data_IF_142581295538
#
_entry.id   IF_142581295538
#
_cell.length_a   1.000
_cell.length_b   1.000
_cell.length_c   1.000
_cell.angle_alpha   90.00
_cell.angle_beta   90.00
_cell.angle_gamma   90.00
#
_symmetry.space_group_name_H-M   'P 1'
#
loop_
_entity.id
_entity.type
_entity.pdbx_description
1 polymer ?
#
# COMPACT_ATOMS: atom_id res chain seq x y z
N UNK A 1 -50.03 4.28 -47.95
CA UNK A 1 -49.19 3.66 -48.87
C UNK A 1 -47.97 4.41 -49.32
N UNK A 2 -48.06 5.66 -49.83
CA UNK A 2 -47.05 6.99 -50.28
C UNK A 2 -45.79 7.04 -49.24
N UNK A 3 -45.87 6.67 -48.23
CA UNK A 3 -44.70 7.03 -47.39
C UNK A 3 -43.59 5.67 -47.38
N UNK A 4 -44.43 4.64 -47.23
CA UNK A 4 -43.95 3.29 -47.29
C UNK A 4 -43.38 3.31 -48.81
N UNK A 5 -43.60 3.23 -50.12
CA UNK A 5 -42.93 3.41 -51.53
C UNK A 5 -42.17 4.38 -51.33
N UNK A 6 -42.02 5.26 -50.97
CA UNK A 6 -40.73 6.34 -50.87
C UNK A 6 -40.22 6.31 -50.57
N UNK A 7 -39.97 5.47 -48.85
CA UNK A 7 -39.36 5.10 -48.27
C UNK A 7 -38.24 3.77 -48.71
N UNK A 8 -38.88 2.58 -49.29
CA UNK A 8 -38.57 1.91 -50.61
C UNK A 8 -37.80 1.91 -51.54
N UNK A 9 -38.24 3.25 -51.85
CA UNK A 9 -37.73 3.97 -52.99
C UNK A 9 -36.16 4.40 -52.64
N UNK A 10 -36.09 5.26 -51.78
CA UNK A 10 -34.98 6.01 -50.83
C UNK A 10 -33.94 4.41 -50.34
N UNK A 11 -34.47 3.33 -49.83
CA UNK A 11 -33.47 2.63 -49.56
C UNK A 11 -33.15 1.72 -50.85
N UNK A 12 -33.89 1.70 -51.84
CA UNK A 12 -33.47 1.11 -53.52
C UNK A 12 -32.17 2.31 -53.80
N UNK A 13 -32.66 3.19 -53.88
CA UNK A 13 -31.73 4.45 -54.01
C UNK A 13 -30.28 4.21 -53.48
N UNK A 14 -30.30 4.16 -51.92
CA UNK A 14 -29.05 4.14 -51.49
C UNK A 14 -28.20 3.15 -51.94
N UNK A 15 -29.42 1.74 -51.90
CA UNK A 15 -28.01 0.51 -52.29
C UNK A 15 -27.77 0.54 -53.68
N UNK A 16 -28.52 1.22 -54.68
CA UNK A 16 -27.94 1.78 -56.00
C UNK A 16 -26.57 2.34 -55.86
N UNK A 17 -27.00 3.84 -55.06
CA UNK A 17 -25.26 4.20 -54.68
C UNK A 17 -24.24 3.67 -54.69
N UNK A 18 -24.12 2.73 -52.80
CA UNK A 18 -23.17 1.87 -52.49
C UNK A 18 -23.09 1.00 -53.91
N UNK A 19 -24.12 0.28 -54.72
CA UNK A 19 -23.08 -0.18 -55.94
C UNK A 19 -22.57 0.85 -56.70
N UNK A 20 -22.63 1.87 -57.08
CA UNK A 20 -22.17 2.74 -58.14
C UNK A 20 -20.90 2.94 -57.64
N UNK A 21 -20.64 2.69 -56.41
CA UNK A 21 -19.20 3.02 -55.70
C UNK A 21 -18.19 1.42 -55.93
N UNK A 22 -18.86 0.41 -56.37
CA UNK A 22 -18.19 -1.01 -56.31
C UNK A 22 -17.61 -1.22 -57.50
N UNK A 23 -16.84 -1.44 -57.93
CA UNK A 23 -15.94 -1.77 -59.20
C UNK A 23 -16.42 -3.52 -59.78
N UNK A 24 -16.83 -3.92 -58.66
CA UNK A 24 -17.42 -5.51 -59.60
C UNK A 24 -18.64 -5.51 -59.86
N UNK A 25 -19.52 -5.99 -61.27
CA UNK A 25 -20.74 -6.43 -60.73
C UNK A 25 -21.45 -7.20 -59.55
N UNK A 26 -20.51 -7.89 -58.71
CA UNK A 26 -20.71 -9.16 -57.91
C UNK A 26 -20.37 -8.56 -56.26
N UNK A 27 -20.70 -9.30 -55.52
CA UNK A 27 -20.40 -9.33 -54.10
C UNK A 27 -20.11 -10.62 -54.02
N UNK A 28 -18.88 -11.41 -53.52
CA UNK A 28 -19.08 -13.08 -53.01
C UNK A 28 -18.40 -13.34 -51.59
N UNK A 29 -19.18 -13.88 -50.87
CA UNK A 29 -18.89 -14.51 -49.54
C UNK A 29 -18.41 -15.75 -49.68
N UNK A 30 -17.50 -16.14 -48.46
CA UNK A 30 -17.04 -17.99 -48.77
C UNK A 30 -17.18 -17.85 -46.80
N UNK A 31 -17.73 -19.41 -46.61
CA UNK A 31 -17.68 -19.47 -45.21
C UNK A 31 -18.18 -21.18 -45.20
N UNK A 32 -17.16 -21.47 -44.02
CA UNK A 32 -17.56 -22.95 -43.71
C UNK A 32 -18.23 -23.14 -42.27
N UNK A 33 -18.07 -24.70 -41.72
CA UNK A 33 -18.64 -25.16 -40.96
C UNK A 33 -17.31 -25.51 -40.20
N UNK A 34 -17.40 -25.38 -38.50
CA UNK A 34 -16.37 -25.35 -37.82
C UNK A 34 -16.41 -27.23 -38.18
N UNK A 35 -15.08 -28.02 -38.81
CA UNK A 35 -14.56 -28.64 -39.60
C UNK A 35 -14.18 -29.32 -38.57
N UNK A 36 -15.12 -30.48 -38.35
CA UNK A 36 -14.73 -32.01 -37.06
C UNK A 36 -13.87 -33.03 -37.65
N UNK A 37 -12.99 -33.20 -36.32
CA UNK A 37 -12.10 -34.59 -37.06
C UNK A 37 -12.83 -35.72 -37.60
N UNK A 38 -12.77 -36.44 -39.00
CA UNK A 38 -13.49 -37.34 -38.83
C UNK A 38 -15.15 -37.44 -39.54
N UNK A 39 -14.90 -35.87 -39.84
CA UNK A 39 -16.50 -35.44 -40.37
C UNK A 39 -16.04 -34.46 -41.90
N UNK A 40 -16.75 -34.52 -43.16
CA UNK A 40 -16.47 -34.35 -44.14
C UNK A 40 -16.51 -32.46 -44.05
N UNK A 41 -15.80 -31.83 -44.48
CA UNK A 41 -15.52 -30.34 -44.55
C UNK A 41 -16.78 -29.53 -45.09
N UNK A 42 -17.80 -29.32 -45.07
CA UNK A 42 -19.02 -28.45 -45.58
C UNK A 42 -18.61 -26.92 -45.38
N UNK A 43 -18.87 -26.64 -46.78
CA UNK A 43 -18.86 -24.92 -47.40
C UNK A 43 -19.85 -24.11 -48.18
N UNK A 44 -19.45 -22.88 -47.90
CA UNK A 44 -21.04 -22.21 -48.55
C UNK A 44 -20.14 -21.06 -49.02
N UNK A 45 -21.03 -20.85 -50.15
CA UNK A 45 -20.38 -19.45 -50.70
C UNK A 45 -21.68 -18.51 -51.51
N UNK A 46 -21.54 -17.42 -50.94
CA UNK A 46 -23.27 -16.71 -51.32
C UNK A 46 -22.31 -15.93 -52.44
N UNK A 47 -23.11 -15.48 -53.54
CA UNK A 47 -22.82 -14.76 -54.60
C UNK A 47 -23.94 -13.81 -55.17
N UNK A 48 -23.78 -12.41 -54.38
CA UNK A 48 -24.80 -11.40 -55.05
C UNK A 48 -24.42 -10.47 -56.29
N UNK A 49 -25.30 -10.43 -56.83
CA UNK A 49 -25.44 -9.99 -58.10
C UNK A 49 -25.80 -8.38 -57.61
N UNK A 50 -24.73 -7.53 -58.00
CA UNK A 50 -25.68 -6.16 -57.90
C UNK A 50 -25.80 -5.69 -59.38
N UNK A 51 -25.33 -5.93 -60.16
CA UNK A 51 -26.37 -5.84 -61.71
C UNK A 51 -26.25 -7.22 -62.43
N UNK A 52 -27.50 -6.83 -63.72
CA UNK A 52 -27.38 -8.47 -64.18
C UNK A 52 -26.21 -9.01 -64.60
N UNK A 53 -25.82 -10.26 -64.71
CA UNK A 53 -24.61 -10.28 -65.00
C UNK A 53 -24.33 -11.32 -65.12
N UNK A 54 -23.97 -12.38 -66.44
CA UNK A 54 -23.80 -14.29 -66.22
C UNK A 54 -22.17 -14.16 -65.31
N UNK A 55 -22.72 -15.38 -64.73
CA UNK A 55 -21.84 -15.93 -63.59
C UNK A 55 -20.83 -17.81 -63.69
N UNK A 56 -20.00 -17.17 -63.62
CA UNK A 56 -19.41 -18.56 -63.36
C UNK A 56 -18.74 -18.93 -62.12
N UNK A 57 -19.56 -19.92 -61.15
CA UNK A 57 -18.65 -19.74 -59.40
C UNK A 57 -17.68 -21.56 -60.09
N UNK A 58 -16.27 -21.35 -59.23
CA UNK A 58 -15.88 -22.46 -59.47
C UNK A 58 -14.99 -22.24 -57.94
N UNK A 59 -14.82 -24.06 -57.67
CA UNK A 59 -14.04 -24.07 -56.18
C UNK A 59 -12.67 -25.05 -56.55
N UNK A 60 -12.29 -24.86 -55.72
CA UNK A 60 -10.64 -25.36 -55.51
C UNK A 60 -10.19 -25.56 -53.62
N UNK A 61 -10.09 -26.85 -53.56
CA UNK A 61 -9.89 -27.52 -51.88
C UNK A 61 -8.65 -27.71 -51.66
N UNK A 62 -8.03 -26.84 -50.85
CA UNK A 62 -6.90 -27.28 -50.44
C UNK A 62 -6.71 -28.33 -49.55
N UNK A 63 -6.86 -29.87 -49.26
CA UNK A 63 -6.78 -30.60 -48.33
C UNK A 63 -5.79 -31.29 -47.83
N UNK A 64 -5.21 -31.35 -46.47
CA UNK A 64 -4.31 -31.68 -45.83
C UNK A 64 -3.67 -33.17 -46.15
N UNK A 65 -2.73 -33.66 -46.57
CA UNK A 65 -2.45 -35.02 -47.01
C UNK A 65 -2.92 -35.36 -48.55
N UNK A 66 -4.22 -34.29 -49.17
CA UNK A 66 -4.01 -34.70 -50.65
C UNK A 66 -4.00 -34.17 -51.31
N UNK A 67 -3.66 -32.70 -50.93
CA UNK A 67 -3.59 -31.42 -51.78
C UNK A 67 -4.82 -30.70 -52.45
N UNK A 68 -4.52 -29.95 -53.48
CA UNK A 68 -5.72 -29.28 -54.22
C UNK A 68 -6.60 -30.34 -54.60
N UNK A 69 -8.32 -29.97 -54.35
CA UNK A 69 -9.13 -30.96 -55.51
C UNK A 69 -9.69 -30.93 -56.67
N UNK A 70 -8.47 -29.80 -57.39
CA UNK A 70 -8.67 -29.12 -58.78
C UNK A 70 -10.07 -28.53 -58.93
N UNK A 71 -10.17 -27.83 -60.18
CA UNK A 71 -11.26 -26.87 -59.95
C UNK A 71 -12.92 -27.74 -60.58
N UNK A 72 -13.59 -27.26 -59.75
CA UNK A 72 -15.00 -28.08 -59.49
C UNK A 72 -15.67 -26.52 -59.85
N UNK A 73 -16.50 -26.82 -61.16
CA UNK A 73 -17.59 -25.89 -61.30
C UNK A 73 -19.06 -26.08 -60.66
N UNK A 74 -19.14 -25.35 -59.57
CA UNK A 74 -20.61 -25.39 -58.76
C UNK A 74 -21.60 -24.74 -59.68
N UNK A 75 -21.86 -23.72 -60.56
CA UNK A 75 -22.96 -23.22 -61.06
C UNK A 75 -22.39 -22.16 -62.23
N UNK A 76 -23.08 -22.16 -63.32
CA UNK A 76 -22.68 -21.03 -64.69
C UNK A 76 -24.38 -20.72 -64.99
N UNK A 77 -24.22 -19.55 -64.99
CA UNK A 77 -25.79 -18.67 -65.38
C UNK A 77 -26.30 -17.70 -65.62
N UNK A 78 -27.05 -17.30 -65.59
CA UNK A 78 -27.36 -15.26 -65.32
C UNK A 78 -27.89 -15.25 -63.93
N UNK A 79 -27.76 -14.17 -63.91
CA UNK A 79 -28.40 -13.53 -62.38
C UNK A 79 -28.63 -12.18 -62.56
N UNK A 80 -29.75 -12.11 -61.76
CA UNK A 80 -30.52 -10.38 -62.26
C UNK A 80 -30.04 -9.67 -60.90
N UNK A 81 -30.13 -8.40 -61.26
CA UNK A 81 -29.84 -7.08 -60.27
C UNK A 81 -30.45 -7.32 -58.82
N UNK A 82 -29.80 -7.42 -57.63
CA UNK A 82 -30.20 -7.76 -56.54
C UNK A 82 -30.23 -9.48 -55.65
N UNK A 83 -30.19 -10.27 -57.29
CA UNK A 83 -30.37 -11.96 -56.95
C UNK A 83 -28.89 -12.07 -56.27
N UNK A 84 -29.09 -13.25 -54.81
CA UNK A 84 -28.09 -13.68 -54.12
C UNK A 84 -28.75 -15.25 -53.99
N UNK A 85 -27.07 -16.09 -54.10
CA UNK A 85 -27.45 -17.48 -54.68
C UNK A 85 -26.15 -18.06 -53.90
N UNK A 86 -26.69 -19.06 -52.89
CA UNK A 86 -25.87 -19.93 -51.95
C UNK A 86 -25.41 -21.34 -52.56
N UNK A 87 -24.30 -21.50 -52.88
CA UNK A 87 -23.77 -22.88 -53.53
C UNK A 87 -23.19 -23.63 -52.30
N UNK A 88 -23.91 -24.79 -51.78
CA UNK A 88 -23.08 -25.46 -51.43
C UNK A 88 -21.84 -26.75 -51.41
N UNK A 89 -20.97 -26.67 -51.10
CA UNK A 89 -19.88 -27.78 -51.50
C UNK A 89 -19.45 -28.90 -50.52
N UNK A 90 -19.05 -30.10 -50.37
CA UNK A 90 -18.29 -30.85 -49.46
C UNK A 90 -16.95 -31.31 -49.80
N UNK A 91 -16.18 -31.40 -49.08
CA UNK A 91 -14.47 -31.74 -49.18
C UNK A 91 -14.98 -33.46 -49.67
N UNK A 92 -13.79 -34.06 -50.45
CA UNK A 92 -13.69 -35.60 -51.05
C UNK A 92 -13.73 -37.00 -49.57
N UNK A 93 -13.58 -36.30 -48.72
CA UNK A 93 -13.23 -37.20 -47.59
C UNK A 93 -13.34 -36.81 -46.14
N UNK A 94 -12.97 -37.30 -45.25
CA UNK A 94 -13.29 -37.29 -44.01
C UNK A 94 -12.09 -35.95 -43.24
N UNK A 95 -12.48 -34.93 -42.42
CA UNK A 95 -11.48 -34.07 -42.23
C UNK A 95 -10.62 -34.28 -41.67
N UNK A 96 -8.86 -34.33 -42.06
CA UNK A 96 -8.01 -34.72 -41.31
C UNK A 96 -6.95 -33.34 -40.70
N UNK A 97 -6.39 -33.68 -39.40
CA UNK A 97 -5.55 -32.43 -38.93
C UNK A 97 -4.77 -31.42 -39.79
N UNK A 98 -4.73 -30.73 -39.95
CA UNK A 98 -4.35 -29.44 -40.50
C UNK A 98 -5.35 -28.22 -41.30
N UNK A 99 -4.10 -27.36 -41.77
CA UNK A 99 -5.04 -26.23 -42.81
C UNK A 99 -5.74 -26.65 -43.82
N UNK A 100 -7.21 -26.41 -44.00
CA UNK A 100 -7.79 -26.41 -45.37
C UNK A 100 -8.17 -25.10 -45.93
N UNK A 101 -7.89 -25.03 -47.15
CA UNK A 101 -8.09 -23.77 -47.89
C UNK A 101 -9.16 -24.00 -49.13
N UNK A 102 -9.71 -23.38 -48.73
CA UNK A 102 -10.90 -23.15 -49.93
C UNK A 102 -11.06 -21.92 -50.77
N UNK A 103 -10.74 -21.93 -51.85
CA UNK A 103 -10.01 -21.37 -52.88
C UNK A 103 -11.72 -21.15 -53.64
N UNK A 104 -12.37 -19.99 -54.45
CA UNK A 104 -13.17 -19.77 -54.57
C UNK A 104 -13.02 -19.17 -56.01
N UNK A 105 -13.42 -19.17 -57.43
CA UNK A 105 -12.84 -18.17 -58.55
C UNK A 105 -14.31 -17.88 -58.95
N UNK A 106 -14.78 -16.55 -59.25
CA UNK A 106 -16.12 -16.70 -59.73
C UNK A 106 -16.08 -15.70 -60.87
N UNK A 107 -16.02 -16.51 -61.82
CA UNK A 107 -15.61 -15.96 -63.61
C UNK A 107 -17.25 -14.45 -63.76
N UNK A 108 -17.16 -13.43 -64.26
CA UNK A 108 -18.25 -12.71 -64.61
C UNK A 108 -18.12 -12.40 -65.55
N UNK A 109 -19.51 -12.04 -66.41
CA UNK A 109 -19.39 -10.83 -67.67
C UNK A 109 -20.70 -10.21 -68.22
N UNK A 110 -20.35 -8.82 -67.62
CA UNK A 110 -21.65 -7.87 -67.80
C UNK A 110 -21.73 -7.40 -69.20
N UNK A 111 -22.41 -7.23 -70.13
CA UNK A 111 -22.62 -6.09 -71.37
C UNK A 111 -21.98 -4.67 -70.70
N UNK A 112 -21.95 -3.99 -69.73
CA UNK A 112 -21.76 -2.86 -69.14
C UNK A 112 -20.04 -2.72 -68.59
N UNK A 113 -19.01 -3.66 -68.95
CA UNK A 113 -18.58 -4.16 -67.72
C UNK A 113 -17.05 -4.90 -68.30
N UNK A 114 -17.31 -4.79 -69.78
CA UNK A 114 -16.25 -5.71 -70.35
C UNK A 114 -15.70 -4.73 -71.40
N UNK A 115 -14.23 -5.65 -71.95
CA UNK A 115 -13.89 -5.27 -73.33
C UNK A 115 -14.17 -6.02 -74.35
N UNK A 116 -14.50 -6.06 -75.55
CA UNK A 116 -14.17 -7.17 -76.20
C UNK A 116 -13.10 -7.49 -76.78
N UNK A 117 -12.23 -8.22 -76.86
CA UNK A 117 -11.20 -8.45 -77.95
C UNK A 117 -10.71 -9.60 -79.22
N UNK A 118 -11.06 -9.03 -80.34
CA UNK A 118 -10.84 -10.28 -80.87
C UNK A 118 -12.25 -10.94 -81.44
N UNK A 119 -13.56 -10.13 -80.77
CA UNK A 119 -15.07 -11.14 -80.86
C UNK A 119 -14.78 -11.99 -79.39
N UNK A 120 -13.89 -11.98 -78.81
CA UNK A 120 -14.36 -13.31 -77.59
C UNK A 120 -14.82 -12.59 -76.20
N UNK A 121 -15.63 -12.59 -75.68
CA UNK A 121 -16.03 -12.58 -74.74
C UNK A 121 -15.00 -13.48 -73.29
N UNK A 122 -14.85 -12.35 -72.82
CA UNK A 122 -13.63 -12.94 -71.82
C UNK A 122 -14.20 -12.80 -70.29
N UNK A 123 -14.11 -13.18 -69.60
CA UNK A 123 -14.30 -13.75 -67.69
C UNK A 123 -13.59 -12.86 -66.77
N UNK A 124 -14.40 -11.71 -66.53
CA UNK A 124 -13.31 -11.22 -65.03
C UNK A 124 -13.58 -11.92 -63.96
N UNK A 125 -12.62 -12.34 -63.50
CA UNK A 125 -12.10 -12.91 -62.49
C UNK A 125 -12.25 -12.62 -60.66
N UNK A 126 -13.29 -13.02 -60.03
CA UNK A 126 -13.07 -12.59 -58.32
C UNK A 126 -12.99 -14.01 -58.00
N UNK A 127 -11.83 -13.78 -57.09
CA UNK A 127 -10.84 -14.89 -56.12
C UNK A 127 -11.44 -14.63 -55.06
N UNK A 128 -11.54 -15.51 -53.75
CA UNK A 128 -11.64 -15.56 -52.70
C UNK A 128 -11.26 -16.67 -51.95
N UNK A 129 -10.27 -16.31 -50.94
CA UNK A 129 -9.45 -17.37 -50.39
C UNK A 129 -10.39 -17.68 -49.03
N UNK A 130 -10.82 -18.93 -48.31
CA UNK A 130 -10.83 -18.74 -46.82
C UNK A 130 -10.35 -20.03 -46.40
N UNK A 131 -9.63 -19.75 -44.92
CA UNK A 131 -8.50 -21.26 -44.57
C UNK A 131 -9.09 -21.18 -43.28
N UNK A 132 -9.50 -22.38 -42.73
CA UNK A 132 -9.78 -23.11 -41.57
C UNK A 132 -9.12 -24.30 -41.20
N UNK A 133 -8.58 -24.62 -40.17
CA UNK A 133 -7.87 -25.28 -39.26
C UNK A 133 -8.75 -26.67 -38.78
N UNK A 134 -8.12 -27.93 -38.78
CA UNK A 134 -8.68 -28.45 -37.84
C UNK A 134 -7.51 -28.72 -36.88
N UNK A 135 -7.88 -28.69 -35.78
CA UNK A 135 -6.91 -29.00 -34.76
C UNK A 135 -7.30 -30.12 -33.63
N UNK A 136 -6.76 -31.52 -33.16
CA UNK A 136 -6.73 -32.19 -32.84
C UNK A 136 -7.79 -32.00 -31.34
N UNK A 137 -8.54 -33.24 -31.22
CA UNK A 137 -9.56 -32.58 -30.24
C UNK A 137 -9.02 -32.42 -28.99
N UNK A 138 -8.21 -32.96 -28.52
CA UNK A 138 -7.20 -33.29 -27.33
C UNK A 138 -6.57 -32.05 -27.70
N UNK A 139 -6.22 -31.34 -28.33
CA UNK A 139 -5.58 -29.91 -28.22
C UNK A 139 -6.15 -28.71 -27.73
N UNK A 140 -7.27 -28.45 -27.93
CA UNK A 140 -8.70 -27.83 -27.15
C UNK A 140 -7.97 -28.21 -25.27
N UNK A 141 -8.15 -29.73 -25.30
CA UNK A 141 -7.98 -30.07 -23.66
C UNK A 141 -6.64 -29.89 -23.35
N UNK A 142 -5.57 -30.26 -23.91
CA UNK A 142 -4.00 -29.81 -23.46
C UNK A 142 -4.06 -28.72 -23.22
N UNK A 143 -4.72 -27.58 -24.29
CA UNK A 143 -4.34 -25.97 -23.93
C UNK A 143 -5.44 -25.22 -22.60
N UNK A 144 -6.19 -25.86 -22.75
CA UNK A 144 -6.92 -25.36 -21.24
C UNK A 144 -6.21 -25.79 -20.43
N UNK A 145 -5.46 -27.38 -20.12
CA UNK A 145 -4.84 -27.68 -19.21
C UNK A 145 -3.65 -26.74 -18.60
N UNK A 146 -2.98 -26.49 -19.92
CA UNK A 146 -1.86 -25.18 -19.83
C UNK A 146 -2.40 -23.64 -19.47
N UNK A 147 -3.34 -23.53 -19.60
CA UNK A 147 -3.64 -22.37 -19.54
C UNK A 147 -3.92 -21.88 -17.43
N UNK A 148 -4.48 -23.38 -17.53
CA UNK A 148 -5.03 -23.28 -15.43
C UNK A 148 -3.55 -23.17 -15.04
N UNK A 149 -3.06 -24.23 -15.95
CA UNK A 149 -1.80 -24.52 -14.82
C UNK A 149 -0.89 -23.27 -15.14
N UNK A 150 -0.75 -22.23 -16.03
CA UNK A 150 0.26 -21.09 -16.16
C UNK A 150 -0.14 -20.22 -15.20
N UNK A 151 -1.87 -20.18 -15.07
CA UNK A 151 -2.86 -19.13 -14.14
C UNK A 151 -2.54 -19.23 -12.51
N UNK A 152 -2.53 -20.90 -12.27
CA UNK A 152 -2.46 -21.12 -10.65
C UNK A 152 -0.52 -21.11 -10.77
N UNK A 153 0.37 -21.18 -11.25
CA UNK A 153 1.39 -20.56 -11.45
C UNK A 153 2.15 -19.21 -10.95
N UNK A 154 1.15 -18.54 -11.93
CA UNK A 154 1.22 -17.23 -11.32
C UNK A 154 0.74 -16.73 -10.27
N UNK A 155 -0.54 -17.12 -9.67
CA UNK A 155 -0.98 -17.16 -8.56
C UNK A 155 -0.23 -17.31 -7.43
N UNK A 156 0.25 -18.33 -7.29
CA UNK A 156 1.30 -19.06 -6.49
C UNK A 156 2.76 -18.30 -6.24
N UNK A 157 3.34 -17.70 -7.22
CA UNK A 157 4.09 -16.26 -7.68
C UNK A 157 4.11 -15.00 -6.63
N UNK A 158 2.33 -14.52 -7.21
CA UNK A 158 2.33 -13.31 -6.22
C UNK A 158 1.96 -13.57 -4.88
N UNK A 159 1.35 -14.89 -4.43
CA UNK A 159 1.30 -14.96 -3.11
C UNK A 159 2.79 -15.19 -2.51
N UNK A 160 3.53 -15.98 -3.42
CA UNK A 160 5.57 -15.79 -2.34
C UNK A 160 5.56 -14.66 -2.42
N UNK A 161 5.65 -13.96 -3.58
CA UNK A 161 6.08 -12.17 -3.20
C UNK A 161 5.62 -11.96 -1.99
N UNK A 162 4.22 -11.55 -1.68
CA UNK A 162 3.52 -11.32 -0.90
C UNK A 162 3.82 -11.91 0.54
N UNK A 163 4.11 -12.80 0.81
CA UNK A 163 4.81 -13.65 1.90
C UNK A 163 6.42 -13.14 2.21
N UNK A 164 7.39 -13.04 1.16
CA UNK A 164 8.47 -12.82 1.09
C UNK A 164 8.28 -11.15 1.71
N UNK A 165 7.34 -10.44 1.31
CA UNK A 165 7.29 -8.90 1.97
C UNK A 165 6.48 -9.21 3.25
N UNK A 166 5.59 -9.69 3.78
CA UNK A 166 5.41 -9.51 5.02
C UNK A 166 6.64 -10.27 6.24
N UNK A 167 6.69 -11.11 5.72
CA UNK A 167 8.32 -12.08 6.31
C UNK A 167 9.37 -10.83 6.54
N UNK A 168 9.97 -10.06 5.30
CA UNK A 168 10.87 -8.58 5.79
C UNK A 168 10.47 -7.70 6.68
N UNK A 169 9.29 -7.23 6.64
CA UNK A 169 8.36 -6.85 7.30
C UNK A 169 8.40 -7.12 9.23
N UNK A 170 7.81 -8.18 9.53
CA UNK A 170 7.80 -8.73 10.19
C UNK A 170 9.47 -9.10 10.97
N UNK A 171 10.23 -8.91 10.22
CA UNK A 171 11.89 -9.08 10.73
C UNK A 171 12.29 -7.89 11.12
N UNK A 172 11.61 -6.50 10.11
CA UNK A 172 12.02 -5.18 10.40
C UNK A 172 11.30 -5.00 11.93
N UNK A 173 10.30 -5.34 12.13
CA UNK A 173 9.51 -4.75 13.60
C UNK A 173 10.01 -5.83 15.07
N UNK A 174 10.38 -6.79 14.34
CA UNK A 174 11.17 -7.42 15.37
C UNK A 174 12.66 -6.94 15.73
N UNK A 175 13.36 -6.58 14.89
CA UNK A 175 14.72 -5.92 15.10
C UNK A 175 14.16 -4.43 15.62
N UNK A 176 13.24 -3.94 15.51
CA UNK A 176 12.57 -2.37 15.95
C UNK A 176 12.57 -2.61 17.62
N UNK A 177 11.43 -3.31 17.44
CA UNK A 177 11.12 -3.91 19.61
C UNK A 177 12.57 -4.63 20.03
N UNK A 178 13.42 -4.89 19.69
CA UNK A 178 14.73 -5.22 20.40
C UNK A 178 15.30 -4.26 20.88
N UNK A 179 15.43 -3.22 19.93
CA UNK A 179 16.59 -1.96 20.10
C UNK A 179 15.52 -1.10 21.03
N UNK A 180 14.36 -1.17 21.23
CA UNK A 180 13.33 -0.50 22.22
C UNK A 180 13.56 -1.03 23.40
N UNK A 181 13.31 -2.73 23.52
CA UNK A 181 13.73 -3.22 24.75
C UNK A 181 14.95 -3.26 25.31
N UNK A 182 16.21 -2.87 24.40
CA UNK A 182 17.31 -2.54 24.92
C UNK A 182 17.50 -1.11 26.10
N UNK A 183 16.77 -0.20 24.85
CA UNK A 183 16.91 0.79 25.79
C UNK A 183 15.83 1.30 27.02
N UNK A 184 14.80 0.75 26.60
CA UNK A 184 14.05 0.46 28.54
C UNK A 184 15.20 0.04 29.32
N UNK A 185 15.96 -0.87 28.57
CA UNK A 185 16.64 -1.58 29.95
C UNK A 185 17.65 -0.49 30.58
N UNK A 186 18.57 0.05 29.37
CA UNK A 186 19.05 1.15 30.12
C UNK A 186 18.47 2.30 30.66
N UNK A 187 16.94 2.52 30.25
CA UNK A 187 16.78 3.41 31.27
C UNK A 187 16.39 3.67 32.80
N UNK A 188 15.51 2.13 33.04
CA UNK A 188 15.18 1.42 34.24
C UNK A 188 16.83 1.31 35.11
N UNK A 189 17.71 0.67 34.52
CA UNK A 189 18.98 0.59 35.02
C UNK A 189 19.57 2.43 35.65
N UNK A 190 19.51 3.33 34.98
CA UNK A 190 19.96 4.42 34.97
C UNK A 190 18.99 5.10 35.55
N UNK A 191 17.36 5.06 35.71
CA UNK A 191 16.95 5.07 37.39
C UNK A 191 16.56 4.53 38.61
N UNK A 192 17.31 3.08 38.36
CA UNK A 192 17.89 2.63 39.95
C UNK A 192 18.79 2.89 40.36
N UNK A 193 19.66 4.01 39.53
CA UNK A 193 20.87 4.72 40.01
C UNK A 193 21.22 5.47 40.69
N UNK A 194 19.79 6.41 39.76
CA UNK A 194 19.07 7.62 40.47
C UNK A 194 18.43 7.23 42.44
N UNK A 195 17.30 6.67 42.13
CA UNK A 195 17.20 5.81 43.09
C UNK A 195 17.85 5.75 44.24
N UNK A 196 18.97 4.94 44.12
CA UNK A 196 19.56 4.96 44.92
C UNK A 196 20.81 5.78 45.59
N UNK A 197 21.18 7.11 44.41
CA UNK A 197 21.74 8.11 45.00
C UNK A 197 20.93 9.10 45.93
N UNK A 198 19.33 9.49 45.18
CA UNK A 198 18.47 9.86 46.49
C UNK A 198 18.17 9.48 47.26
N UNK A 199 18.49 7.99 47.70
CA UNK A 199 18.12 7.09 49.25
C UNK A 199 19.20 7.89 50.15
N UNK A 200 20.74 7.81 49.52
CA UNK A 200 21.88 7.84 49.66
C UNK A 200 22.06 9.79 50.41
N UNK A 201 21.42 10.51 49.55
CA UNK A 201 20.93 11.84 49.51
C UNK A 201 19.70 11.97 50.86
N UNK A 202 19.14 11.81 50.77
CA UNK A 202 18.12 11.19 51.97
C UNK A 202 18.59 11.05 53.22
N UNK A 203 19.27 9.87 53.08
CA UNK A 203 19.86 9.29 54.22
C UNK A 203 21.03 10.18 55.19
N UNK A 204 21.73 11.27 54.32
CA UNK A 204 23.03 12.15 54.85
C UNK A 204 22.37 13.06 55.23
N UNK A 205 20.79 13.60 54.90
CA UNK A 205 20.31 14.88 55.23
C UNK A 205 19.60 14.41 56.62
N UNK A 206 19.04 13.80 57.04
CA UNK A 206 18.20 13.22 57.92
C UNK A 206 19.42 13.21 59.28
N UNK A 207 20.72 12.45 58.74
CA UNK A 207 22.05 12.39 60.08
C UNK A 207 22.30 13.50 60.29
N UNK A 208 22.46 14.68 59.02
CA UNK A 208 22.74 16.31 59.31
C UNK A 208 21.65 16.79 60.20
N UNK A 209 20.48 16.96 60.17
CA UNK A 209 19.31 17.03 60.79
C UNK A 209 19.65 16.58 62.07
N UNK A 210 19.47 15.18 62.35
CA UNK A 210 19.97 14.70 64.02
C UNK A 210 21.16 15.49 64.52
N UNK A 211 22.31 15.88 64.03
CA UNK A 211 23.44 16.23 64.15
C UNK A 211 22.86 17.86 64.65
N UNK A 212 22.50 18.54 64.34
CA UNK A 212 22.00 20.02 64.06
C UNK A 212 21.18 20.20 64.97
N UNK A 213 20.00 18.60 65.66
CA UNK A 213 19.18 18.96 66.51
C UNK A 213 19.84 18.74 67.87
N UNK A 214 21.23 17.49 68.21
CA UNK A 214 21.49 17.81 68.74
C UNK A 214 22.56 18.83 69.54
N UNK A 215 23.10 19.54 68.57
CA UNK A 215 24.40 20.64 68.84
C UNK A 215 22.99 22.05 69.32
N UNK A 216 21.52 22.18 68.49
CA UNK A 216 20.75 23.18 69.01
C UNK A 216 20.48 22.82 70.76
N UNK A 217 20.06 21.47 71.21
CA UNK A 217 20.31 21.14 72.29
C UNK A 217 21.03 21.70 73.32
N UNK A 218 22.12 20.97 72.89
CA UNK A 218 23.62 21.32 73.21
C UNK A 218 23.62 22.99 73.98
N UNK A 219 23.10 23.50 72.80
CA UNK A 219 23.84 25.35 73.08
C UNK A 219 22.42 25.99 73.87
N UNK A 220 20.80 25.23 74.06
CA UNK A 220 20.12 25.25 75.28
C UNK A 220 20.37 25.14 76.19
N UNK A 221 21.48 23.99 76.12
CA UNK A 221 21.79 23.77 77.88
C UNK A 221 22.82 24.93 78.45
N UNK A 222 23.78 25.19 77.82
CA UNK A 222 24.62 26.53 78.00
C UNK A 222 23.92 27.18 77.91
N UNK A 223 23.16 28.24 77.14
CA UNK A 223 22.12 29.09 77.53
C UNK A 223 21.69 29.73 78.79
N UNK A 224 21.22 28.00 78.94
CA UNK A 224 20.46 28.19 80.35
C UNK A 224 21.31 28.00 81.74
N UNK A 225 22.48 27.21 81.52
CA UNK A 225 23.64 27.28 82.49
C UNK A 225 24.40 28.69 82.70
N UNK A 226 24.69 29.84 81.70
CA UNK A 226 24.90 31.19 81.41
C UNK A 226 24.26 31.75 82.32
N UNK A 227 22.54 31.79 82.25
CA UNK A 227 21.40 32.27 82.51
C UNK A 227 21.72 32.14 84.30
N UNK A 228 21.50 30.95 84.84
CA UNK A 228 21.86 30.53 85.71
C UNK A 228 23.03 31.24 86.63
N UNK A 229 24.29 30.59 86.39
CA UNK A 229 25.35 31.58 86.90
C UNK A 229 25.37 33.32 86.67
N UNK A 230 24.56 33.62 85.33
CA UNK A 230 24.44 35.14 85.82
C UNK A 230 23.40 35.57 86.72
N UNK A 231 22.39 35.02 86.96
CA UNK A 231 21.29 35.05 88.93
C UNK A 231 22.15 34.48 89.84
N UNK A 232 23.26 34.21 89.77
CA UNK A 232 24.07 33.56 91.19
C UNK A 232 24.98 34.74 91.17
N UNK A 233 25.74 34.98 89.98
CA UNK A 233 26.83 35.78 90.13
C UNK A 233 25.81 37.60 90.77
N UNK A 234 24.77 37.83 90.23
CA UNK A 234 23.72 38.85 90.75
C UNK A 234 23.30 39.68 92.03
N UNK A 235 23.11 38.01 92.40
CA UNK A 235 22.75 37.67 93.95
C UNK A 235 23.91 37.56 94.65
N UNK A 236 25.14 37.34 94.17
CA UNK A 236 26.48 37.39 95.24
C UNK A 236 26.97 39.03 95.31
N UNK A 237 26.54 39.86 94.44
CA UNK A 237 26.85 41.17 93.81
C UNK A 237 26.05 41.93 95.13
N UNK A 238 24.86 41.70 95.15
CA UNK A 238 23.62 41.90 96.16
C UNK A 238 24.49 42.10 97.29
N UNK A 239 24.70 40.68 97.64
CA UNK A 239 24.92 40.11 99.01
C UNK A 239 26.10 41.31 99.26
N UNK A 240 27.68 41.28 98.43
CA UNK A 240 28.45 42.32 98.98
C UNK A 240 28.24 43.41 98.75
N UNK A 241 27.44 43.88 97.98
CA UNK A 241 26.97 45.25 98.24
C UNK A 241 26.73 45.40 99.69
N UNK A 242 25.37 44.71 100.32
CA UNK A 242 24.58 44.49 101.64
C UNK A 242 25.85 44.23 102.42
N UNK A 243 26.59 43.67 102.59
CA UNK A 243 27.93 44.12 103.29
C UNK A 243 28.67 45.11 103.75
N UNK A 244 29.03 45.53 102.39
CA UNK A 244 29.78 46.77 102.15
C UNK A 244 29.13 48.03 102.96
N UNK A 245 27.28 48.15 102.73
CA UNK A 245 26.78 49.19 103.56
C UNK A 245 26.72 48.91 105.13
N UNK A 246 26.64 47.54 105.35
CA UNK A 246 26.91 47.17 106.96
C UNK A 246 27.91 47.55 107.47
N UNK A 247 29.12 47.24 106.78
CA UNK A 247 30.98 47.40 107.32
C UNK A 247 30.65 48.91 107.30
N UNK A 248 30.36 49.39 106.23
CA UNK A 248 30.30 51.37 106.18
C UNK A 248 29.58 51.67 107.45
N UNK A 249 28.19 51.43 107.47
CA UNK A 249 27.75 52.02 108.65
C UNK A 249 28.25 51.51 110.56
N UNK A 250 28.91 50.08 110.45
CA UNK A 250 29.38 49.79 111.55
C UNK A 250 30.91 50.58 111.82
N UNK A 251 31.78 51.30 110.83
CA UNK A 251 33.15 51.52 110.91
C UNK A 251 32.48 52.76 111.57
N UNK A 252 31.06 53.54 110.68
CA UNK A 252 30.94 55.18 111.64
C UNK A 252 30.33 55.31 112.83
N UNK A 253 29.79 53.70 113.27
CA UNK A 253 29.45 53.67 114.74
C UNK A 253 30.59 53.65 115.41
N UNK A 254 31.87 52.67 115.28
CA UNK A 254 32.95 52.52 115.87
C UNK A 254 33.92 53.82 115.70
N UNK A 255 33.83 54.81 114.79
CA UNK A 255 34.58 55.92 114.86
C UNK A 255 34.00 56.76 115.48
N UNK A 256 32.47 56.63 116.20
CA UNK A 256 31.70 57.48 116.73
C UNK A 256 31.95 57.16 118.40
N UNK A 257 32.09 56.04 118.87
CA UNK A 257 32.40 55.15 119.68
C UNK A 257 34.05 55.33 120.41
N UNK A 258 34.89 55.29 119.61
CA UNK A 258 36.16 55.75 119.72
C UNK A 258 36.83 57.24 120.24
N UNK A 259 35.95 57.85 120.23
CA UNK A 259 36.12 59.05 120.78
C UNK A 259 35.43 59.91 122.42
N UNK A 260 34.98 58.61 122.87
CA UNK A 260 34.50 58.71 124.25
C UNK A 260 35.87 57.78 124.95
N UNK A 261 36.65 56.98 124.67
CA UNK A 261 37.78 57.18 125.57
C UNK A 261 39.23 57.33 124.78
N UNK A 262 39.16 58.88 125.38
CA UNK A 262 40.19 59.64 125.49
C UNK A 262 40.44 59.97 127.37
N UNK A 263 41.71 59.19 127.84
CA UNK A 263 42.27 59.27 129.36
C UNK A 263 42.82 61.05 129.37
N UNK A 264 41.88 60.75 131.10
CA UNK A 264 42.12 62.26 131.93
C UNK A 264 43.46 62.76 132.07
N UNK A 265 43.57 63.56 131.72
CA UNK A 265 45.01 64.64 132.37
C UNK A 265 45.28 64.58 133.41
N UNK A 266 46.50 64.24 133.91
CA UNK A 266 47.10 64.57 135.19
C UNK A 266 47.59 66.20 135.99
N UNK A 267 46.97 66.18 136.74
CA UNK A 267 46.46 67.65 137.69
C UNK A 267 48.64 68.15 137.89
N UNK A 268 48.77 69.60 137.67
CA UNK A 268 50.31 70.05 137.88
C UNK A 268 50.35 70.37 139.20
N UNK A 269 52.01 70.34 139.66
CA UNK A 269 52.08 70.10 140.94
C UNK A 269 52.23 71.90 141.77
N UNK A 270 52.30 71.72 143.05
CA UNK A 270 52.31 73.04 143.89
C UNK A 270 54.03 73.24 143.87
N UNK A 271 54.45 74.67 144.09
CA UNK A 271 54.41 75.34 145.27
C UNK A 271 54.68 76.88 145.20
N UNK A 272 54.39 77.15 146.71
CA UNK A 272 55.06 78.83 146.85
C UNK A 272 54.21 79.92 147.07
#
# INVERSE_FOLDING_TARGET
>A
MTRLRAAAAVLAALAALEALGQPWPIEVSVGSEKPQWGSPLTYSINVTALRPVRVRVRVNVLEPGRGWSGWIVLWDGDMAAGESRVFRGESGGPARLGSYVIWVSVGFVSPHDYQVIGGATYYALYDVVHAVTVYDPSAEYWYSMYAQARNESEQLKRAREKLEAEAAALRANLTAMRAELEKLRSELEALAAERARLQSENAALLAERSRLEGENAQLRAFALKLETQAKTALAVAALLAALAVTLAAALIVAVRGGQAQRPAAPPPPPPD
#
